data_IF_409259650802
#
_entry.id   IF_409259650802
#
_cell.length_a   1.000
_cell.length_b   1.000
_cell.length_c   1.000
_cell.angle_alpha   90.00
_cell.angle_beta   90.00
_cell.angle_gamma   90.00
#
_symmetry.space_group_name_H-M   'P 1'
#
loop_
_entity.id
_entity.type
_entity.pdbx_description
1 polymer ?
#
# COMPACT_ATOMS: atom_id res chain seq x y z
N UNK A 1 13.01 7.83 -11.62
CA UNK A 1 12.26 6.90 -12.22
C UNK A 1 11.59 6.60 -10.94
N UNK A 2 9.90 6.25 -11.01
CA UNK A 2 9.12 5.48 -10.36
C UNK A 2 8.96 4.40 -10.91
N UNK A 3 8.35 3.27 -10.14
CA UNK A 3 8.38 2.10 -10.33
C UNK A 3 7.40 1.52 -8.80
N UNK A 4 6.41 0.25 -9.72
CA UNK A 4 5.56 -0.35 -8.58
C UNK A 4 6.34 -2.00 -8.78
N UNK A 5 6.81 -2.01 -7.57
CA UNK A 5 7.00 -3.57 -7.51
C UNK A 5 6.55 -4.24 -6.31
N UNK A 6 6.30 -5.94 -6.18
CA UNK A 6 5.48 -6.65 -5.35
C UNK A 6 6.22 -6.51 -4.53
N UNK A 7 5.96 -5.86 -3.13
CA UNK A 7 6.47 -6.20 -1.61
C UNK A 7 6.86 -7.76 -1.75
N UNK A 8 8.61 -7.43 -1.62
CA UNK A 8 9.70 -8.87 -1.27
C UNK A 8 10.24 -8.56 -0.06
N UNK A 9 11.28 -9.60 0.14
CA UNK A 9 11.98 -9.17 1.28
C UNK A 9 12.78 -8.06 1.28
N UNK A 10 13.34 -7.71 0.04
CA UNK A 10 13.94 -6.79 -0.30
C UNK A 10 13.65 -4.87 0.10
N UNK A 11 11.81 -5.20 0.01
CA UNK A 11 11.22 -4.34 0.46
C UNK A 11 10.12 -4.20 1.95
N UNK A 12 9.81 -5.33 2.09
CA UNK A 12 9.33 -5.46 3.03
C UNK A 12 9.69 -4.61 4.42
N UNK A 13 10.37 -4.51 4.83
CA UNK A 13 10.83 -3.75 6.27
C UNK A 13 10.85 -2.24 6.10
N UNK A 14 11.15 -1.54 4.61
CA UNK A 14 10.87 -0.23 4.18
C UNK A 14 9.31 0.14 4.24
N UNK A 15 8.39 -0.90 3.69
CA UNK A 15 7.06 -0.83 3.72
C UNK A 15 6.71 -0.37 5.27
N UNK A 16 6.70 -1.19 6.13
CA UNK A 16 6.81 -1.53 7.68
C UNK A 16 6.76 0.32 8.25
N UNK A 17 8.12 0.28 8.17
CA UNK A 17 8.77 2.17 8.53
C UNK A 17 8.27 3.34 8.25
N UNK A 18 7.28 2.56 6.95
CA UNK A 18 6.46 3.63 6.28
C UNK A 18 5.79 4.49 7.37
N UNK A 19 5.97 6.18 7.37
CA UNK A 19 5.58 6.84 8.29
C UNK A 19 4.27 7.90 7.67
N UNK A 20 2.97 8.42 7.65
CA UNK A 20 2.55 9.62 7.52
C UNK A 20 2.98 10.85 8.28
N UNK A 21 2.45 11.98 8.01
CA UNK A 21 2.33 13.14 9.12
C UNK A 21 2.14 12.59 10.03
N UNK A 22 2.00 13.16 11.25
CA UNK A 22 1.30 13.39 12.69
C UNK A 22 0.08 13.73 12.59
N UNK A 23 -0.41 14.59 11.94
CA UNK A 23 -1.77 14.81 11.36
C UNK A 23 -2.74 13.76 11.32
N UNK A 24 -1.91 12.75 9.85
CA UNK A 24 -2.49 11.65 9.69
C UNK A 24 -2.72 10.45 10.38
N UNK A 25 -1.92 9.81 11.22
CA UNK A 25 -1.48 9.52 12.15
C UNK A 25 -2.55 8.45 12.74
N UNK A 26 -3.77 9.22 13.41
CA UNK A 26 -5.17 8.49 13.47
C UNK A 26 -5.61 8.14 13.25
N UNK A 27 -5.97 8.32 11.85
CA UNK A 27 -6.56 8.01 10.63
C UNK A 27 -6.39 6.26 9.93
N UNK A 28 -5.10 6.41 9.78
CA UNK A 28 -4.70 5.10 8.62
C UNK A 28 -3.91 3.94 9.83
N UNK A 29 -4.77 2.84 8.85
CA UNK A 29 -4.08 1.37 9.68
C UNK A 29 -2.80 1.11 9.42
N UNK A 30 -2.04 1.06 9.88
CA UNK A 30 -0.61 0.56 9.69
C UNK A 30 -0.30 -0.37 8.30
N UNK A 31 0.57 -0.46 7.59
CA UNK A 31 0.99 -0.59 6.65
C UNK A 31 1.12 -2.53 6.58
N UNK A 32 1.56 -3.07 8.41
CA UNK A 32 1.32 -4.15 8.50
C UNK A 32 -0.24 -4.80 8.60
N UNK A 33 -1.28 -3.66 8.62
CA UNK A 33 -2.40 -4.66 8.56
C UNK A 33 -2.53 -4.91 7.05
N UNK A 34 -2.60 -3.75 6.15
CA UNK A 34 -2.89 -4.21 4.37
C UNK A 34 -1.75 -5.44 4.31
N UNK A 35 -1.05 -5.76 4.41
CA UNK A 35 0.10 -6.78 4.67
C UNK A 35 -0.52 -7.55 5.00
N UNK A 36 -0.85 -8.31 6.22
CA UNK A 36 -1.89 -9.19 6.21
C UNK A 36 -4.02 -9.75 6.15
N UNK A 37 -3.96 -8.24 5.53
CA UNK A 37 -5.20 -8.16 4.78
C UNK A 37 -5.00 -9.19 3.20
N UNK A 38 -3.80 -8.58 2.62
CA UNK A 38 -3.04 -9.42 1.50
C UNK A 38 -2.59 -10.81 1.72
N UNK A 39 -2.15 -11.21 2.89
CA UNK A 39 -2.19 -12.67 3.15
C UNK A 39 -3.40 -13.34 3.46
N UNK A 40 -4.64 -12.96 3.78
CA UNK A 40 -5.71 -13.24 4.14
C UNK A 40 -6.27 -13.60 2.52
N UNK A 41 -6.17 -12.88 2.09
CA UNK A 41 -6.90 -13.28 0.44
C UNK A 41 -6.11 -13.67 -0.40
N UNK A 42 -4.83 -13.72 -0.59
CA UNK A 42 -3.85 -14.64 -1.47
C UNK A 42 -4.22 -15.55 -1.97
N UNK A 43 -5.30 -16.51 -1.52
CA UNK A 43 -6.37 -18.16 -2.49
C UNK A 43 -6.98 -17.33 -3.08
N UNK A 44 -7.83 -15.91 -3.36
CA UNK A 44 -8.35 -15.72 -4.34
C UNK A 44 -7.58 -15.41 -5.49
N UNK A 45 -6.19 -14.73 -5.14
CA UNK A 45 -5.72 -14.45 -6.41
C UNK A 45 -5.61 -12.96 -7.11
N UNK A 46 -6.55 -12.02 -6.18
CA UNK A 46 -7.01 -10.95 -6.46
C UNK A 46 -6.57 -9.79 -5.81
N UNK A 47 -5.69 -10.27 -4.76
CA UNK A 47 -5.64 -8.75 -3.86
C UNK A 47 -4.22 -8.77 -3.53
N UNK A 48 -2.62 -7.63 -4.10
CA UNK A 48 -1.61 -7.98 -4.46
C UNK A 48 -0.78 -6.75 -3.58
N UNK A 49 -0.05 -6.58 -2.91
CA UNK A 49 0.41 -5.44 -2.57
C UNK A 49 1.83 -5.28 -3.24
N UNK A 50 2.11 -4.12 -3.23
CA UNK A 50 3.30 -3.09 -3.91
C UNK A 50 3.92 -2.11 -3.05
N UNK A 51 5.40 -2.23 -3.34
CA UNK A 51 6.31 -1.06 -2.75
C UNK A 51 6.41 -0.03 -3.88
N UNK A 52 6.09 1.10 -3.52
CA UNK A 52 6.55 2.32 -4.12
C UNK A 52 7.84 2.84 -4.52
N UNK A 53 8.56 2.56 -5.71
CA UNK A 53 10.18 3.20 -5.80
C UNK A 53 10.24 4.06 -6.00
N UNK A 54 11.34 5.07 -5.94
CA UNK A 54 11.50 6.33 -6.64
C UNK A 54 13.45 5.83 -6.35
N UNK A 55 13.83 5.06 -7.80
CA UNK A 55 14.94 4.69 -7.76
C UNK A 55 15.68 3.55 -7.02
N UNK A 56 16.24 3.53 -6.11
CA UNK A 56 16.42 2.28 -4.82
C UNK A 56 15.90 2.69 -3.73
N UNK A 57 14.74 3.88 -3.89
CA UNK A 57 14.19 3.90 -2.21
C UNK A 57 12.77 3.77 -2.04
N UNK A 58 12.04 2.66 -1.09
CA UNK A 58 10.76 2.82 -0.91
C UNK A 58 10.62 4.11 -0.54
N UNK A 59 9.40 4.67 -1.16
CA UNK A 59 8.86 5.81 -0.93
C UNK A 59 7.56 5.54 -0.86
N UNK A 60 6.68 4.78 -0.57
CA UNK A 60 5.36 4.41 -1.10
C UNK A 60 5.04 2.79 -0.95
N UNK A 61 3.73 2.70 -0.44
CA UNK A 61 2.82 1.41 -0.56
C UNK A 61 1.91 1.70 -1.18
N UNK A 62 1.07 0.53 -2.36
CA UNK A 62 -0.25 0.36 -2.40
C UNK A 62 -0.48 -1.19 -2.40
N UNK A 63 -2.25 -1.53 -2.18
CA UNK A 63 -2.61 -2.59 -1.62
C UNK A 63 -3.39 -2.42 -3.07
N UNK A 64 -3.54 -3.10 -4.01
CA UNK A 64 -4.51 -3.01 -5.31
C UNK A 64 -5.10 -4.42 -5.27
N UNK A 65 -6.25 -4.53 -5.53
CA UNK A 65 -7.48 -5.56 -6.33
C UNK A 65 -7.75 -5.35 -7.68
N UNK A 66 -7.69 -6.68 -7.93
CA UNK A 66 -8.48 -6.55 -9.32
C UNK A 66 -9.53 -7.11 -9.64
N UNK A 67 -10.37 -6.62 -10.03
CA UNK A 67 -11.84 -7.58 -10.78
C UNK A 67 -12.19 -7.79 -11.60
N UNK A 68 -11.22 -8.87 -12.12
CA UNK A 68 -11.26 -9.32 -13.49
C UNK A 68 -12.98 -9.51 -14.39
N UNK A 69 -13.97 -9.38 -13.35
CA UNK A 69 -15.52 -9.97 -14.28
C UNK A 69 -15.90 -8.50 -14.88
N UNK A 70 -15.05 -7.06 -14.00
CA UNK A 70 -15.64 -5.62 -14.72
C UNK A 70 -14.05 -5.01 -15.40
N UNK A 71 -13.00 -5.84 -15.25
CA UNK A 71 -11.79 -5.13 -15.72
C UNK A 71 -11.31 -4.38 -15.49
N UNK A 72 -11.22 -4.56 -13.80
CA UNK A 72 -11.17 -2.79 -13.57
C UNK A 72 -9.75 -3.21 -12.00
N UNK A 73 -8.96 -2.34 -11.75
CA UNK A 73 -8.42 -2.43 -10.67
C UNK A 73 -8.58 -1.35 -9.92
N UNK A 74 -8.73 -1.62 -8.71
CA UNK A 74 -9.05 -0.74 -7.30
C UNK A 74 -7.64 -0.58 -6.58
N UNK A 75 -7.57 0.64 -6.25
CA UNK A 75 -6.67 1.02 -5.16
C UNK A 75 -6.92 0.48 -3.88
N UNK A 76 -7.02 -0.32 -3.30
CA UNK A 76 -7.72 -0.26 -1.56
C UNK A 76 -6.70 0.41 -0.68
N UNK A 77 -5.57 0.25 -0.65
CA UNK A 77 -4.97 1.22 -0.22
C UNK A 77 -3.57 2.20 -0.69
N UNK A 78 -3.48 3.20 -0.39
CA UNK A 78 -2.17 3.77 -0.94
C UNK A 78 -1.82 4.76 -0.09
N UNK A 79 -0.29 5.05 0.62
CA UNK A 79 0.78 5.27 1.34
C UNK A 79 1.62 6.00 0.44
N UNK A 80 1.99 7.39 0.57
CA UNK A 80 3.32 7.78 -0.01
C UNK A 80 3.83 8.10 1.66
N UNK A 81 5.15 7.99 1.96
CA UNK A 81 6.02 8.52 2.75
C UNK A 81 6.15 9.64 3.25
N UNK A 82 5.85 10.26 4.35
CA UNK A 82 6.16 11.95 5.02
C UNK A 82 7.29 12.93 3.85
N UNK A 83 8.30 12.08 3.61
CA UNK A 83 9.73 12.77 3.71
C UNK A 83 9.24 13.30 1.85
N UNK A 84 8.09 12.27 1.19
CA UNK A 84 8.21 12.83 -0.01
C UNK A 84 7.24 13.68 -0.77
N UNK A 85 5.98 13.89 0.36
CA UNK A 85 4.55 14.94 0.07
C UNK A 85 3.82 14.51 1.44
N UNK A 86 2.80 15.58 1.59
CA UNK A 86 2.26 15.80 2.48
C UNK A 86 1.22 14.65 2.75
N UNK A 87 0.79 13.77 3.19
CA UNK A 87 0.80 12.56 3.94
C UNK A 87 -0.52 12.09 3.08
N UNK A 88 -0.79 12.27 2.04
CA UNK A 88 -2.60 11.55 1.96
C UNK A 88 -2.13 10.12 1.58
N UNK A 89 -3.06 9.52 2.70
CA UNK A 89 -3.24 8.52 3.09
C UNK A 89 -4.64 7.99 2.32
N UNK A 90 -5.14 7.70 0.88
CA UNK A 90 -6.31 7.11 0.27
C UNK A 90 -6.75 5.91 0.84
N UNK A 91 -8.00 5.82 1.63
CA UNK A 91 -8.38 4.83 2.15
C UNK A 91 -9.41 4.88 1.40
N UNK A 92 -9.45 3.84 0.10
CA UNK A 92 -10.75 3.30 -0.65
C UNK A 92 -11.60 2.37 0.11
N UNK A 93 -12.87 2.11 0.09
CA UNK A 93 -13.33 1.88 0.67
C UNK A 93 -13.51 0.32 1.74
N UNK A 94 -14.32 0.15 2.49
CA UNK A 94 -15.00 -0.42 3.67
C UNK A 94 -14.39 0.77 5.28
N UNK A 95 -15.27 1.67 5.09
CA UNK A 95 -16.33 2.24 6.43
C UNK A 95 -17.18 1.47 6.32
N UNK A 96 -17.46 0.58 7.47
CA UNK A 96 -18.92 -0.24 7.63
C UNK A 96 -19.54 1.15 7.90
#
# INVERSE_FOLDING_TARGET
MIALKPVDESSYQAVLDLTVAEEDKGFVAPNVRSLADAWLYRENGDVFPYAVWAGQQVVGFALIDIDEDIQQYMLWRFMIAKSFKEGAMVKLLWRL
#
